data_IF_156833621680
#
_entry.id   IF_156833621680
#
_cell.length_a   1.000
_cell.length_b   1.000
_cell.length_c   1.000
_cell.angle_alpha   90.00
_cell.angle_beta   90.00
_cell.angle_gamma   90.00
#
_symmetry.space_group_name_H-M   'P 1'
#
loop_
_entity.id
_entity.type
_entity.pdbx_description
1 polymer ?
#
# COMPACT_ATOMS: atom_id res chain seq x y z
N UNK A 1 23.02 -40.23 23.07
CA UNK A 1 21.50 -40.04 23.51
C UNK A 1 20.65 -38.57 23.06
N UNK A 2 21.36 -37.69 23.34
CA UNK A 2 20.85 -36.01 23.22
C UNK A 2 20.47 -36.01 21.69
N UNK A 3 21.62 -36.11 20.64
CA UNK A 3 21.75 -35.92 19.81
C UNK A 3 19.86 -36.39 18.92
N UNK A 4 20.20 -37.97 19.51
CA UNK A 4 19.35 -38.58 18.31
C UNK A 4 17.74 -38.47 19.23
N UNK A 5 17.71 -37.45 20.17
CA UNK A 5 16.26 -37.17 20.92
C UNK A 5 15.98 -35.94 20.18
N UNK A 6 16.82 -34.97 20.27
CA UNK A 6 16.77 -33.69 19.75
C UNK A 6 16.01 -33.99 17.71
N UNK A 7 17.03 -35.03 17.15
CA UNK A 7 16.71 -34.82 15.83
C UNK A 7 15.45 -35.40 15.94
N UNK A 8 14.42 -36.88 16.77
CA UNK A 8 13.66 -37.28 16.44
C UNK A 8 12.56 -36.02 17.00
N UNK A 9 12.53 -34.69 18.09
CA UNK A 9 11.65 -33.98 18.17
C UNK A 9 11.51 -33.20 16.89
N UNK A 10 13.02 -33.31 16.24
CA UNK A 10 12.63 -32.11 15.02
C UNK A 10 12.11 -32.47 13.70
N UNK A 11 12.45 -34.07 13.80
CA UNK A 11 11.19 -34.94 12.64
C UNK A 11 9.91 -35.20 12.78
N UNK A 12 9.86 -34.63 13.87
CA UNK A 12 7.87 -34.97 14.49
C UNK A 12 7.71 -33.36 14.05
N UNK A 13 8.17 -32.58 14.42
CA UNK A 13 8.06 -31.03 13.77
C UNK A 13 8.00 -30.25 12.29
N UNK A 14 8.57 -31.28 11.70
CA UNK A 14 8.87 -31.86 10.27
C UNK A 14 8.62 -32.30 9.38
N UNK A 15 7.11 -33.39 9.56
CA UNK A 15 6.86 -34.38 9.18
C UNK A 15 5.16 -34.38 8.69
N UNK A 16 4.97 -33.19 9.35
CA UNK A 16 3.57 -33.32 9.06
C UNK A 16 2.92 -31.51 8.91
N UNK A 17 1.69 -31.37 8.50
CA UNK A 17 1.01 -30.19 8.00
C UNK A 17 0.58 -29.81 8.71
N UNK A 18 0.03 -30.71 10.30
CA UNK A 18 -0.26 -29.98 11.68
C UNK A 18 0.58 -30.75 12.83
N UNK A 19 2.33 -30.04 12.93
CA UNK A 19 3.07 -30.88 13.94
C UNK A 19 2.65 -30.69 15.18
N UNK A 20 3.09 -31.87 16.09
CA UNK A 20 1.67 -31.62 17.46
C UNK A 20 2.93 -30.41 18.14
N UNK A 21 3.05 -29.22 18.00
CA UNK A 21 3.63 -27.98 18.43
C UNK A 21 3.13 -27.86 20.14
N UNK A 22 2.26 -27.98 20.39
CA UNK A 22 1.57 -27.46 21.52
C UNK A 22 2.24 -28.71 22.87
N UNK A 23 2.26 -30.30 22.65
CA UNK A 23 2.17 -31.48 23.22
C UNK A 23 3.90 -31.24 23.49
N UNK A 24 4.90 -30.82 22.49
CA UNK A 24 6.04 -30.63 22.27
C UNK A 24 6.46 -29.60 23.73
N UNK A 25 5.31 -28.17 23.48
CA UNK A 25 5.65 -27.36 24.47
C UNK A 25 5.70 -27.76 25.62
N UNK A 26 4.59 -28.24 25.82
CA UNK A 26 4.00 -28.90 27.08
C UNK A 26 4.70 -29.92 27.83
N UNK A 27 5.85 -30.93 27.26
CA UNK A 27 6.32 -31.82 27.36
C UNK A 27 7.55 -30.96 28.65
N UNK A 28 8.07 -29.81 28.25
CA UNK A 28 9.17 -29.19 28.83
C UNK A 28 10.10 -29.06 27.80
N UNK A 29 10.21 -29.45 26.91
CA UNK A 29 11.24 -29.68 25.81
C UNK A 29 12.25 -28.22 25.79
N UNK A 30 11.92 -27.51 25.90
CA UNK A 30 11.96 -26.34 25.32
C UNK A 30 13.34 -25.37 25.62
N UNK A 31 13.62 -25.60 27.17
CA UNK A 31 14.78 -25.26 27.55
C UNK A 31 15.30 -26.19 27.57
N UNK A 32 15.60 -27.47 27.38
CA UNK A 32 16.69 -28.42 26.72
C UNK A 32 17.04 -28.04 25.06
N UNK A 33 16.06 -27.92 23.96
CA UNK A 33 16.74 -27.40 23.02
C UNK A 33 17.32 -26.30 22.88
N UNK A 34 17.01 -24.92 23.76
CA UNK A 34 17.78 -23.88 24.16
C UNK A 34 19.57 -24.43 24.54
N UNK A 35 19.16 -25.27 26.00
CA UNK A 35 20.14 -25.20 26.72
C UNK A 35 21.19 -25.91 25.14
N UNK A 36 20.63 -26.73 24.50
CA UNK A 36 21.42 -27.76 22.80
C UNK A 36 22.27 -26.62 21.92
N UNK A 37 21.66 -25.18 22.15
CA UNK A 37 22.24 -23.95 21.24
C UNK A 37 23.29 -23.71 21.91
N UNK A 38 23.73 -24.20 23.67
CA UNK A 38 24.80 -23.49 23.91
C UNK A 38 26.41 -25.02 23.78
N UNK A 39 25.81 -25.93 22.97
CA UNK A 39 26.73 -26.77 22.55
C UNK A 39 27.44 -26.58 21.24
N UNK A 40 28.45 -25.49 21.11
CA UNK A 40 29.45 -24.94 20.14
C UNK A 40 30.63 -26.37 19.99
N UNK A 41 30.76 -27.56 20.65
CA UNK A 41 31.15 -28.17 20.52
C UNK A 41 30.98 -29.73 19.85
N UNK A 42 29.38 -29.45 19.49
CA UNK A 42 28.68 -30.49 18.54
C UNK A 42 27.52 -29.43 17.92
N UNK A 43 28.14 -29.01 16.40
CA UNK A 43 27.12 -28.17 15.33
C UNK A 43 26.34 -29.02 14.84
N UNK A 44 26.14 -30.49 15.19
CA UNK A 44 25.09 -30.81 14.55
C UNK A 44 23.60 -31.32 15.05
N UNK A 45 24.22 -31.25 16.81
CA UNK A 45 23.00 -30.66 17.90
C UNK A 45 22.55 -28.96 18.00
N UNK A 46 23.85 -27.89 17.45
CA UNK A 46 23.08 -27.04 17.79
C UNK A 46 22.21 -27.03 16.36
N UNK A 47 22.45 -27.67 15.60
CA UNK A 47 21.27 -27.36 14.10
C UNK A 47 20.26 -27.69 14.26
N UNK A 48 19.95 -29.28 14.88
CA UNK A 48 18.93 -29.82 14.83
C UNK A 48 17.87 -28.85 16.09
N UNK A 49 18.55 -28.54 17.11
CA UNK A 49 17.97 -27.78 18.58
C UNK A 49 17.23 -26.74 17.49
N UNK A 50 18.34 -25.62 16.83
CA UNK A 50 18.14 -24.81 15.59
C UNK A 50 16.45 -24.83 15.10
N UNK A 51 16.70 -25.92 14.13
CA UNK A 51 15.86 -26.10 13.31
C UNK A 51 14.82 -26.58 14.22
N UNK A 52 14.36 -27.39 15.07
CA UNK A 52 13.39 -27.73 16.21
C UNK A 52 12.58 -26.90 16.75
N UNK A 53 13.36 -25.43 17.29
CA UNK A 53 12.63 -24.22 17.74
C UNK A 53 12.39 -23.24 15.99
N UNK A 54 12.94 -23.40 15.19
CA UNK A 54 12.89 -22.68 13.94
C UNK A 54 11.18 -23.22 13.31
N UNK A 55 10.80 -24.62 13.81
CA UNK A 55 9.52 -25.14 13.31
C UNK A 55 8.23 -24.68 14.39
N UNK A 56 8.93 -24.80 15.85
CA UNK A 56 7.90 -24.23 17.15
C UNK A 56 7.59 -22.50 16.61
N UNK A 57 7.84 -21.95 16.51
CA UNK A 57 8.33 -20.15 15.89
C UNK A 57 7.76 -20.17 14.75
N UNK A 58 7.17 -21.23 13.85
CA UNK A 58 6.38 -21.06 12.65
C UNK A 58 4.72 -21.17 12.94
N UNK A 59 4.78 -21.33 14.16
CA UNK A 59 3.33 -21.96 14.47
C UNK A 59 2.42 -20.40 14.84
N UNK A 60 1.76 -20.98 16.45
CA UNK A 60 1.02 -19.27 16.28
C UNK A 60 1.78 -18.52 17.39
N UNK A 61 1.44 -16.95 17.41
CA UNK A 61 2.21 -16.36 18.60
C UNK A 61 2.05 -16.71 19.71
N UNK A 62 1.28 -17.35 20.71
CA UNK A 62 1.22 -18.15 21.87
C UNK A 62 2.87 -19.05 21.52
N UNK A 63 3.25 -19.88 20.53
CA UNK A 63 3.97 -20.74 20.40
C UNK A 63 5.24 -19.98 20.16
N UNK A 64 5.15 -19.13 19.39
CA UNK A 64 6.74 -18.03 19.00
C UNK A 64 7.19 -17.30 20.79
N UNK A 65 5.58 -16.63 21.19
CA UNK A 65 6.46 -16.08 22.10
C UNK A 65 7.37 -17.32 23.38
N UNK A 66 6.52 -18.55 23.38
CA UNK A 66 6.78 -19.71 24.32
C UNK A 66 8.56 -19.88 24.04
N UNK A 67 8.71 -20.18 22.64
CA UNK A 67 10.38 -19.76 22.19
C UNK A 67 11.02 -18.34 22.37
N UNK A 68 10.59 -17.47 23.14
CA UNK A 68 11.44 -16.22 23.19
C UNK A 68 11.12 -16.17 24.48
N UNK A 69 10.48 -16.90 25.57
CA UNK A 69 10.29 -16.71 26.74
C UNK A 69 11.21 -17.66 27.29
N UNK A 70 11.62 -18.15 26.57
CA UNK A 70 12.78 -19.60 27.05
C UNK A 70 13.65 -18.93 26.79
N UNK A 71 14.71 -17.80 26.46
CA UNK A 71 15.29 -16.90 26.37
C UNK A 71 16.51 -17.43 24.73
N UNK A 72 15.91 -18.00 23.77
CA UNK A 72 16.65 -18.40 22.45
C UNK A 72 17.05 -17.57 21.90
N UNK A 73 16.66 -15.90 21.91
CA UNK A 73 16.77 -14.89 20.75
C UNK A 73 17.93 -14.70 20.91
N UNK A 74 19.11 -14.71 22.43
CA UNK A 74 20.36 -13.88 22.57
C UNK A 74 20.86 -15.48 21.88
N UNK A 75 20.85 -16.50 22.16
CA UNK A 75 21.72 -17.74 21.46
C UNK A 75 21.57 -17.92 19.68
N UNK A 76 20.21 -17.55 19.81
CA UNK A 76 20.83 -17.79 18.59
C UNK A 76 21.43 -16.41 17.25
N UNK A 77 21.49 -14.92 18.07
CA UNK A 77 22.33 -14.27 17.83
C UNK A 77 23.76 -14.67 17.96
N UNK A 78 24.07 -15.39 18.85
CA UNK A 78 25.56 -15.92 18.98
C UNK A 78 25.85 -17.17 17.71
N UNK A 79 24.66 -17.50 17.75
CA UNK A 79 25.30 -18.17 16.28
C UNK A 79 24.73 -18.01 14.92
N UNK A 80 24.73 -16.41 14.69
CA UNK A 80 25.02 -15.79 13.62
C UNK A 80 26.74 -15.71 13.25
N UNK A 81 27.34 -16.24 14.38
CA UNK A 81 28.99 -16.38 14.59
C UNK A 81 29.55 -17.58 14.28
N UNK A 82 28.28 -18.10 14.58
CA UNK A 82 29.24 -19.79 13.88
C UNK A 82 29.83 -19.84 12.66
N UNK A 83 31.20 -20.93 12.78
CA UNK A 83 31.38 -21.50 11.88
C UNK A 83 30.81 -22.14 10.67
N UNK A 84 30.28 -22.80 11.05
CA UNK A 84 29.19 -23.60 10.78
C UNK A 84 27.91 -23.27 10.08
N UNK A 85 28.06 -22.86 8.40
CA UNK A 85 26.88 -22.19 7.63
C UNK A 85 25.48 -23.14 7.80
N UNK A 86 25.70 -24.33 8.10
CA UNK A 86 24.48 -25.19 8.44
C UNK A 86 23.84 -24.27 9.69
N UNK A 87 24.52 -24.19 11.01
CA UNK A 87 24.17 -23.90 11.95
C UNK A 87 23.51 -22.42 12.11
N UNK A 88 24.66 -21.22 11.42
CA UNK A 88 24.20 -19.81 10.63
C UNK A 88 23.21 -19.36 10.31
N UNK A 89 22.81 -20.48 9.22
CA UNK A 89 21.46 -20.51 8.17
C UNK A 89 20.49 -20.80 9.09
N UNK A 90 20.44 -21.60 10.03
CA UNK A 90 19.39 -22.02 10.53
C UNK A 90 19.12 -20.70 11.85
N UNK A 91 20.26 -20.53 12.44
CA UNK A 91 19.63 -19.16 13.19
C UNK A 91 18.79 -17.59 12.71
N UNK A 92 19.52 -17.74 11.54
CA UNK A 92 18.45 -16.59 10.55
C UNK A 92 17.13 -17.07 10.16
N UNK A 93 16.91 -17.77 9.98
CA UNK A 93 15.49 -18.49 10.11
C UNK A 93 14.85 -18.39 11.01
N UNK A 94 15.35 -19.36 12.08
CA UNK A 94 14.77 -19.11 13.65
C UNK A 94 14.45 -17.03 13.69
N UNK A 95 15.63 -16.48 14.07
CA UNK A 95 15.32 -15.15 13.90
C UNK A 95 14.36 -14.68 13.20
N UNK A 96 13.83 -14.90 11.64
CA UNK A 96 13.14 -14.49 10.71
C UNK A 96 11.87 -14.87 11.54
N UNK A 97 11.22 -15.81 11.78
CA UNK A 97 9.96 -16.33 12.04
C UNK A 97 9.69 -15.89 13.35
N UNK A 98 10.35 -15.24 14.23
CA UNK A 98 10.21 -14.61 15.72
C UNK A 98 9.80 -12.94 15.61
N UNK A 99 11.07 -12.51 14.33
CA UNK A 99 10.50 -10.89 13.79
C UNK A 99 9.28 -10.79 13.29
N UNK A 100 9.05 -12.04 12.08
CA UNK A 100 7.95 -11.59 11.42
C UNK A 100 6.69 -12.07 12.32
N UNK A 101 6.86 -12.60 13.91
CA UNK A 101 5.37 -12.90 14.64
C UNK A 101 4.52 -11.70 14.50
N UNK A 102 5.53 -10.29 15.47
CA UNK A 102 5.16 -8.92 15.31
C UNK A 102 6.09 -7.87 15.94
N UNK A 103 5.53 -6.98 15.59
CA UNK A 103 6.06 -5.54 16.33
C UNK A 103 7.11 -5.63 17.49
N UNK A 104 6.23 -6.16 18.21
CA UNK A 104 7.43 -6.40 19.94
C UNK A 104 7.99 -7.67 19.37
N UNK A 105 7.83 -8.53 19.48
CA UNK A 105 9.08 -9.65 18.54
C UNK A 105 10.36 -8.92 18.18
N UNK A 106 9.82 -8.23 16.68
CA UNK A 106 10.93 -7.60 15.95
C UNK A 106 11.62 -6.58 16.76
N UNK A 107 11.32 -5.21 17.65
CA UNK A 107 11.72 -4.38 18.65
C UNK A 107 12.99 -5.30 19.54
N UNK A 108 12.10 -6.23 20.19
CA UNK A 108 12.97 -7.04 20.86
C UNK A 108 14.15 -7.78 20.47
N UNK A 109 14.31 -8.47 19.27
CA UNK A 109 15.17 -8.58 18.46
C UNK A 109 16.08 -7.91 17.97
N UNK A 110 15.65 -6.47 17.62
CA UNK A 110 16.41 -5.40 17.09
C UNK A 110 16.82 -4.57 18.03
N UNK A 111 16.59 -5.01 19.23
CA UNK A 111 17.29 -3.91 21.08
C UNK A 111 18.86 -5.01 20.98
N UNK A 112 18.36 -6.34 20.75
CA UNK A 112 19.42 -7.34 20.90
C UNK A 112 20.80 -7.16 19.73
N UNK A 113 20.45 -6.48 18.64
CA UNK A 113 21.55 -6.25 17.88
C UNK A 113 21.52 -7.31 16.62
N UNK A 114 20.64 -7.34 16.58
CA UNK A 114 20.36 -8.16 15.14
C UNK A 114 21.03 -7.41 13.53
N UNK A 115 20.53 -6.51 13.63
CA UNK A 115 20.83 -5.94 12.16
C UNK A 115 22.18 -6.12 11.55
N UNK A 116 23.37 -5.71 11.99
CA UNK A 116 24.59 -5.61 11.87
C UNK A 116 25.13 -6.38 11.38
N UNK A 117 24.54 -7.91 12.63
CA UNK A 117 25.07 -9.39 11.96
C UNK A 117 24.35 -10.02 10.46
N UNK A 118 23.13 -9.45 10.70
CA UNK A 118 22.44 -10.29 9.30
C UNK A 118 22.93 -9.06 8.23
N UNK A 119 23.10 -8.25 8.39
CA UNK A 119 23.66 -7.55 6.67
C UNK A 119 25.02 -7.29 6.46
N UNK A 120 26.14 -7.47 7.80
CA UNK A 120 27.34 -8.72 7.04
C UNK A 120 27.33 -9.40 6.62
N UNK A 121 26.77 -10.45 6.16
CA UNK A 121 26.22 -11.26 5.01
C UNK A 121 26.02 -11.53 3.98
N UNK A 122 25.71 -10.11 3.36
CA UNK A 122 25.25 -9.79 1.95
C UNK A 122 26.48 -9.46 1.01
N UNK A 123 27.38 -10.27 1.04
CA UNK A 123 28.39 -10.39 0.35
C UNK A 123 28.43 -11.06 -1.47
N UNK A 124 29.39 -10.95 -2.15
CA UNK A 124 29.62 -11.73 -3.81
C UNK A 124 29.45 -12.93 -3.18
N UNK A 125 30.21 -13.45 -2.01
CA UNK A 125 30.70 -14.97 -2.22
C UNK A 125 29.43 -15.74 -1.53
N UNK A 126 27.92 -14.86 -0.72
CA UNK A 126 27.36 -16.02 -0.11
C UNK A 126 26.47 -16.82 -0.67
N UNK A 127 26.31 -17.78 -0.46
CA UNK A 127 25.03 -19.19 -1.65
C UNK A 127 23.99 -18.25 -1.59
N UNK A 128 23.19 -18.44 -2.58
CA UNK A 128 22.16 -17.77 -3.04
C UNK A 128 20.79 -17.86 -2.09
N UNK A 129 20.44 -19.58 -1.77
CA UNK A 129 20.23 -19.27 -0.90
C UNK A 129 20.31 -18.89 0.59
N UNK A 130 21.05 -18.91 1.16
CA UNK A 130 21.31 -18.26 2.10
C UNK A 130 20.67 -16.59 1.91
N UNK A 131 21.13 -15.78 0.89
CA UNK A 131 21.00 -14.62 0.42
C UNK A 131 19.48 -14.55 0.88
N UNK A 132 18.51 -15.42 -0.13
CA UNK A 132 17.13 -15.30 0.10
C UNK A 132 16.34 -15.51 1.24
N UNK A 133 16.77 -16.26 2.29
CA UNK A 133 16.42 -16.11 3.75
C UNK A 133 17.25 -15.37 4.40
N UNK A 134 18.28 -14.17 3.97
CA UNK A 134 18.64 -13.40 4.50
C UNK A 134 17.62 -12.03 4.31
N UNK A 135 17.58 -11.92 2.46
CA UNK A 135 16.19 -10.85 2.49
C UNK A 135 15.02 -11.31 3.00
N UNK A 136 14.75 -12.14 3.42
CA UNK A 136 13.54 -12.72 3.59
C UNK A 136 13.28 -12.01 5.22
N UNK A 137 14.24 -12.54 6.34
CA UNK A 137 14.01 -11.50 7.57
C UNK A 137 14.56 -9.85 7.23
N UNK A 138 15.26 -9.39 6.24
CA UNK A 138 14.52 -7.69 6.33
C UNK A 138 13.30 -7.57 5.71
N UNK A 139 12.48 -8.28 4.90
CA UNK A 139 10.97 -7.97 4.73
C UNK A 139 10.29 -8.40 6.52
N UNK A 140 10.45 -8.86 7.30
CA UNK A 140 9.81 -9.21 8.45
C UNK A 140 10.43 -8.04 9.61
N UNK A 141 11.62 -7.59 9.44
CA UNK A 141 12.14 -6.21 9.68
C UNK A 141 11.84 -4.67 9.18
N UNK A 142 11.38 -5.18 8.39
CA UNK A 142 10.53 -3.70 7.72
C UNK A 142 9.28 -3.91 7.87
N UNK A 143 8.40 -4.94 8.35
CA UNK A 143 6.94 -5.15 8.00
C UNK A 143 6.64 -4.84 9.41
N UNK A 144 4.73 -4.43 9.81
CA UNK A 144 4.39 -3.91 10.86
C UNK A 144 4.50 -2.52 10.75
N UNK A 145 3.26 -1.55 10.69
CA UNK A 145 3.68 -0.45 10.82
C UNK A 145 2.97 0.18 12.06
N UNK A 146 2.57 -0.87 13.31
CA UNK A 146 1.94 -0.26 14.65
C UNK A 146 2.72 -1.08 15.64
N UNK A 147 3.74 -0.14 16.72
CA UNK A 147 4.72 0.82 15.45
C UNK A 147 5.73 -0.03 14.42
N UNK A 148 5.83 1.17 13.84
CA UNK A 148 6.89 0.87 12.45
C UNK A 148 8.48 0.88 12.91
N UNK A 149 9.35 -0.04 12.44
CA UNK A 149 10.60 -0.04 12.58
C UNK A 149 11.60 1.13 13.05
N UNK A 150 12.43 1.13 14.19
CA UNK A 150 13.15 1.90 14.46
C UNK A 150 13.92 2.88 13.42
N UNK A 151 14.16 4.00 13.38
CA UNK A 151 14.55 5.13 12.53
C UNK A 151 16.06 4.19 12.31
N UNK A 152 16.73 4.14 13.47
CA UNK A 152 18.23 3.85 13.23
C UNK A 152 18.28 2.63 12.32
N UNK A 153 16.88 1.66 12.88
CA UNK A 153 17.30 0.11 12.08
C UNK A 153 16.98 0.57 10.47
N UNK A 154 15.80 1.18 10.05
CA UNK A 154 15.78 1.68 8.48
C UNK A 154 16.90 2.78 8.13
N UNK A 155 17.64 3.23 8.99
CA UNK A 155 19.04 3.95 8.18
C UNK A 155 20.14 2.75 7.54
N UNK A 156 19.73 1.79 8.88
CA UNK A 156 21.24 0.76 8.96
C UNK A 156 20.21 0.21 7.70
N UNK A 157 18.92 -0.86 7.60
CA UNK A 157 18.64 -1.24 6.41
C UNK A 157 19.01 -1.01 4.59
N UNK A 158 18.48 0.53 4.86
CA UNK A 158 18.41 1.47 3.34
C UNK A 158 19.68 0.88 2.58
N UNK A 159 20.74 1.20 2.94
CA UNK A 159 21.97 0.55 2.00
C UNK A 159 22.24 -0.72 1.75
N UNK A 160 21.88 -1.53 2.22
CA UNK A 160 21.57 -3.27 2.14
C UNK A 160 20.31 -3.35 0.62
N UNK A 161 19.42 -2.53 1.26
CA UNK A 161 18.50 -2.58 0.07
C UNK A 161 18.75 -1.95 -1.15
N UNK A 162 19.20 -0.52 -1.11
CA UNK A 162 19.81 -0.21 -2.71
C UNK A 162 21.06 -1.12 -3.49
N UNK A 163 21.94 -2.29 -2.29
CA UNK A 163 22.54 -3.23 -3.07
C UNK A 163 22.17 -4.19 -3.81
N UNK A 164 20.85 -4.67 -2.79
CA UNK A 164 19.88 -6.15 -3.38
C UNK A 164 18.93 -5.88 -4.56
N UNK A 165 18.60 -4.36 -5.00
CA UNK A 165 18.07 -4.18 -5.83
C UNK A 165 18.50 -3.90 -7.16
N UNK A 166 19.66 -4.03 -6.98
CA UNK A 166 20.52 -4.70 -8.26
C UNK A 166 20.87 -6.17 -8.67
N UNK A 167 20.23 -7.09 -7.54
CA UNK A 167 19.96 -8.64 -7.33
C UNK A 167 19.64 -9.17 -9.03
N UNK A 168 20.14 -10.29 -9.83
CA UNK A 168 19.22 -10.56 -10.51
C UNK A 168 18.39 -12.21 -10.58
N UNK A 169 18.37 -12.13 -9.00
CA UNK A 169 17.56 -13.22 -8.85
C UNK A 169 16.52 -13.13 -8.38
N UNK A 170 15.43 -13.29 -8.60
CA UNK A 170 13.69 -12.81 -8.82
C UNK A 170 12.94 -13.04 -7.01
N UNK A 171 13.42 -13.96 -6.58
CA UNK A 171 13.07 -14.03 -5.22
C UNK A 171 13.58 -12.86 -4.21
N UNK A 172 15.15 -12.53 -4.68
CA UNK A 172 15.53 -11.71 -3.84
C UNK A 172 14.97 -10.42 -4.15
N UNK A 173 14.78 -10.17 -5.46
CA UNK A 173 14.28 -8.23 -5.89
C UNK A 173 12.82 -8.49 -5.28
N UNK A 174 12.12 -9.50 -5.40
CA UNK A 174 10.67 -9.79 -4.71
C UNK A 174 10.27 -9.25 -3.30
N UNK A 175 11.45 -9.81 -2.47
CA UNK A 175 11.55 -9.48 -1.35
C UNK A 175 11.89 -8.48 -0.98
N UNK A 176 13.14 -7.74 -1.65
CA UNK A 176 13.55 -6.49 -1.68
C UNK A 176 12.88 -5.47 -1.80
N UNK A 177 11.89 -5.32 -2.90
CA UNK A 177 11.09 -4.88 -3.15
C UNK A 177 9.46 -4.93 -2.22
N UNK A 178 9.40 -6.06 -1.59
CA UNK A 178 8.37 -5.73 -0.14
C UNK A 178 8.97 -5.21 0.96
N UNK A 179 10.20 -5.21 1.45
CA UNK A 179 10.82 -4.82 2.11
C UNK A 179 10.79 -2.89 1.92
N UNK A 180 10.67 -2.46 0.87
CA UNK A 180 10.97 -1.05 0.16
C UNK A 180 8.83 -0.17 0.71
N UNK A 181 8.15 -1.46 -0.04
CA UNK A 181 6.69 -1.66 0.34
C UNK A 181 6.44 -1.20 1.71
N UNK A 182 6.73 -1.95 2.32
CA UNK A 182 6.62 -1.80 3.96
C UNK A 182 7.01 -0.61 4.44
N UNK A 183 8.44 -0.31 4.24
CA UNK A 183 8.91 0.90 4.88
C UNK A 183 7.98 2.41 4.57
N UNK A 184 8.02 2.29 2.43
CA UNK A 184 7.02 3.25 2.23
C UNK A 184 5.48 3.10 3.00
N UNK A 185 4.91 2.20 3.92
CA UNK A 185 3.60 2.46 4.06
C UNK A 185 3.51 2.61 5.85
N UNK A 186 4.59 3.36 6.03
CA UNK A 186 4.85 3.84 7.53
C UNK A 186 4.92 5.24 8.05
N UNK A 187 4.26 5.91 6.81
CA UNK A 187 4.69 7.32 6.56
C UNK A 187 5.55 7.99 6.09
N UNK A 188 5.44 9.75 6.12
CA UNK A 188 5.95 10.64 5.11
C UNK A 188 7.38 10.81 5.37
N UNK A 189 8.15 10.48 6.54
CA UNK A 189 9.07 10.44 6.91
C UNK A 189 9.39 9.18 6.83
N UNK A 190 9.24 8.04 6.99
CA UNK A 190 9.97 6.78 5.98
C UNK A 190 10.00 7.01 4.80
N UNK A 191 8.98 7.72 4.48
CA UNK A 191 8.97 7.54 2.54
C UNK A 191 10.15 8.95 2.45
N UNK A 192 10.47 9.59 2.79
CA UNK A 192 11.28 10.77 2.96
C UNK A 192 12.45 10.23 3.27
N UNK A 193 13.17 9.26 4.04
CA UNK A 193 14.33 8.40 3.90
C UNK A 193 14.29 6.99 2.81
N UNK A 194 13.47 6.45 2.45
CA UNK A 194 13.54 5.77 0.94
C UNK A 194 14.08 6.74 -0.19
N UNK A 195 13.65 7.75 0.05
CA UNK A 195 13.88 8.66 -1.10
C UNK A 195 15.22 9.22 -0.36
N UNK A 196 15.29 9.78 -0.11
CA UNK A 196 17.26 10.34 0.47
C UNK A 196 18.30 8.81 0.13
N UNK A 197 17.46 7.78 0.23
CA UNK A 197 18.72 6.55 -0.05
C UNK A 197 18.95 6.80 -1.68
N UNK A 198 18.12 7.04 -2.78
CA UNK A 198 18.38 7.25 -3.70
C UNK A 198 17.86 6.19 -4.56
N UNK A 199 16.85 5.59 -3.97
CA UNK A 199 16.41 4.07 -4.46
C UNK A 199 15.40 4.03 -5.23
N UNK A 200 14.94 5.41 -5.65
CA UNK A 200 13.93 5.47 -6.43
C UNK A 200 13.58 5.45 -7.58
N UNK A 201 15.02 5.67 -8.47
CA UNK A 201 15.11 5.40 -10.05
C UNK A 201 15.60 4.61 -10.67
N UNK A 202 15.54 3.49 -9.32
CA UNK A 202 16.10 1.48 -9.64
C UNK A 202 15.04 0.90 -8.70
N UNK A 203 13.91 1.50 -8.27
CA UNK A 203 12.46 0.68 -8.26
C UNK A 203 11.71 1.32 -9.34
N UNK A 204 11.73 2.24 -9.80
CA UNK A 204 10.57 2.89 -11.27
C UNK A 204 10.83 2.13 -12.17
N UNK A 205 11.38 1.50 -12.71
CA UNK A 205 11.81 0.52 -14.01
C UNK A 205 11.44 -0.74 -13.52
N UNK A 206 11.31 -1.24 -12.38
CA UNK A 206 10.69 -3.14 -12.13
C UNK A 206 9.06 -2.56 -11.93
N UNK A 207 8.69 -1.47 -12.32
CA UNK A 207 6.97 -1.71 -12.67
C UNK A 207 6.79 -2.56 -14.21
N UNK A 208 7.59 -2.36 -14.86
CA UNK A 208 7.79 -3.23 -16.39
C UNK A 208 8.33 -4.49 -16.21
N UNK A 209 8.31 -4.56 -15.37
CA UNK A 209 9.49 -6.05 -14.79
C UNK A 209 8.09 -7.60 -14.06
N UNK A 210 8.30 -8.71 -14.86
CA UNK A 210 7.57 -9.26 -14.85
C UNK A 210 7.18 -9.85 -13.62
N UNK A 211 7.76 -10.60 -12.95
CA UNK A 211 7.64 -11.10 -11.60
C UNK A 211 7.47 -9.86 -10.68
N UNK A 212 7.95 -8.64 -10.49
CA UNK A 212 8.31 -7.83 -9.62
C UNK A 212 7.14 -6.64 -9.75
N UNK A 213 7.05 -6.40 -10.74
CA UNK A 213 5.73 -5.25 -10.98
C UNK A 213 4.82 -5.43 -10.19
N UNK A 214 4.13 -6.56 -9.16
CA UNK A 214 3.56 -5.77 -8.23
C UNK A 214 3.82 -5.35 -6.67
N UNK A 215 5.11 -5.67 -6.63
CA UNK A 215 5.60 -5.44 -5.22
C UNK A 215 5.77 -3.78 -5.72
N UNK A 216 6.35 -3.79 -6.66
CA UNK A 216 7.10 -2.28 -7.37
C UNK A 216 6.24 -0.97 -7.40
N UNK A 217 4.84 -1.68 -7.80
CA UNK A 217 3.50 -0.86 -8.09
C UNK A 217 3.06 -0.31 -6.47
N UNK A 218 3.14 -1.28 -5.93
CA UNK A 218 2.92 -0.87 -4.47
C UNK A 218 3.72 0.12 -3.65
N UNK A 219 4.96 -0.03 -3.62
CA UNK A 219 5.92 0.44 -3.34
C UNK A 219 5.94 2.39 -4.07
N UNK A 220 5.84 2.15 -4.87
CA UNK A 220 5.77 3.17 -5.52
C UNK A 220 4.57 4.10 -5.25
N UNK A 221 3.66 3.24 -5.63
CA UNK A 221 1.79 4.15 -4.58
C UNK A 221 1.60 4.05 -3.64
N UNK A 222 3.13 4.07 -2.95
CA UNK A 222 2.70 4.36 -1.26
C UNK A 222 3.95 5.66 -1.24
N UNK A 223 4.46 5.85 -1.91
CA UNK A 223 5.51 7.02 -1.87
C UNK A 223 4.51 8.07 -2.49
N UNK A 224 3.57 7.67 -3.69
CA UNK A 224 2.87 8.76 -4.22
C UNK A 224 1.60 9.24 -3.21
N UNK A 225 1.15 8.79 -1.76
CA UNK A 225 0.34 9.26 -1.16
C UNK A 225 1.20 10.38 -0.36
N UNK A 226 2.27 10.57 -0.48
CA UNK A 226 2.83 11.48 0.86
C UNK A 226 2.62 12.97 -0.18
N UNK A 227 3.85 13.45 0.09
CA UNK A 227 3.78 14.72 -0.42
C UNK A 227 3.68 15.32 -1.84
N UNK A 228 3.38 16.85 -2.28
CA UNK A 228 3.67 16.88 -3.73
C UNK A 228 4.84 16.71 -4.17
N UNK A 229 5.80 16.78 -3.22
CA UNK A 229 7.36 16.77 -3.38
C UNK A 229 7.63 15.57 -3.55
N UNK A 230 7.41 15.08 -2.94
CA UNK A 230 7.77 13.57 -3.02
C UNK A 230 7.09 12.36 -4.30
N UNK A 231 6.04 12.73 -4.49
CA UNK A 231 5.22 12.32 -5.72
C UNK A 231 5.56 12.61 -6.91
N UNK A 232 6.13 13.99 -6.56
CA UNK A 232 7.30 14.86 -8.15
C UNK A 232 8.84 13.76 -8.15
N UNK A 233 9.08 13.14 -6.89
CA UNK A 233 10.71 12.77 -6.92
C UNK A 233 10.31 11.57 -7.97
N UNK A 234 8.79 10.14 -7.79
CA UNK A 234 8.40 9.43 -8.45
C UNK A 234 8.04 9.47 -10.01
N UNK A 235 7.72 11.18 -10.08
CA UNK A 235 7.27 11.42 -12.05
C UNK A 235 8.20 11.99 -12.37
N UNK A 236 9.52 12.14 -11.75
CA UNK A 236 10.95 12.62 -12.34
C UNK A 236 11.62 11.46 -12.61
N UNK A 237 11.89 10.17 -12.38
CA UNK A 237 11.81 9.08 -12.71
C UNK A 237 11.17 8.24 -14.10
N UNK A 238 10.46 8.89 -14.89
CA UNK A 238 9.46 8.70 -16.05
C UNK A 238 8.32 7.57 -15.45
N UNK A 239 8.01 7.39 -14.35
CA UNK A 239 7.09 6.59 -13.74
C UNK A 239 5.82 6.27 -14.76
N UNK A 240 5.28 7.48 -15.06
CA UNK A 240 3.76 7.34 -16.10
C UNK A 240 4.43 6.56 -17.25
N UNK A 241 5.12 6.74 -17.69
CA UNK A 241 5.42 5.80 -19.09
C UNK A 241 5.44 4.57 -18.74
N UNK A 242 5.16 3.59 -17.67
CA UNK A 242 5.08 2.24 -17.34
C UNK A 242 3.44 1.86 -17.51
N UNK A 243 2.62 3.21 -17.38
CA UNK A 243 1.18 2.53 -16.92
C UNK A 243 0.10 2.02 -18.28
N UNK A 244 0.75 2.66 -19.53
CA UNK A 244 -0.70 1.97 -20.35
C UNK A 244 -0.39 0.21 -20.23
N UNK A 245 1.31 -0.44 -19.95
CA UNK A 245 0.76 -1.49 -19.76
C UNK A 245 0.32 -2.11 -18.86
N UNK A 246 0.21 -1.60 -17.31
CA UNK A 246 -0.41 -1.80 -16.00
C UNK A 246 -2.40 -2.00 -16.30
N UNK A 247 -2.49 -0.34 -16.75
CA UNK A 247 -3.83 -0.20 -17.51
C UNK A 247 -4.68 -1.54 -17.67
N UNK A 248 -3.96 -1.91 -18.93
CA UNK A 248 -4.33 -3.12 -19.57
C UNK A 248 -4.01 -4.44 -19.36
N UNK A 249 -3.37 -4.62 -18.06
CA UNK A 249 -3.01 -5.96 -17.44
C UNK A 249 -4.42 -6.66 -17.80
N UNK A 250 -4.11 -8.08 -17.79
CA UNK A 250 -4.97 -9.00 -17.98
C UNK A 250 -5.71 -9.08 -16.20
N UNK A 251 -4.84 -8.81 -15.53
CA UNK A 251 -5.06 -8.70 -14.15
C UNK A 251 -5.97 -7.87 -13.57
N UNK A 252 -7.20 -7.78 -12.66
CA UNK A 252 -7.93 -6.83 -12.47
C UNK A 252 -7.08 -6.33 -11.09
N UNK A 253 -6.59 -7.46 -9.91
CA UNK A 253 -5.88 -6.31 -8.99
C UNK A 253 -4.61 -5.41 -9.62
N UNK A 254 -3.67 -5.84 -10.97
CA UNK A 254 -2.95 -4.90 -11.32
C UNK A 254 -3.64 -3.25 -11.60
N UNK A 255 -5.13 -3.63 -12.52
CA UNK A 255 -5.41 -2.15 -12.88
C UNK A 255 -5.73 -1.52 -11.78
N UNK A 256 -6.79 -2.24 -10.95
CA UNK A 256 -7.00 -1.62 -9.15
C UNK A 256 -6.07 -0.69 -9.08
N UNK A 257 -4.58 -1.41 -8.65
CA UNK A 257 -3.77 -0.31 -8.14
C UNK A 257 -2.72 0.29 -8.77
N UNK A 258 -3.19 0.45 -10.35
CA UNK A 258 -2.41 1.13 -11.47
C UNK A 258 -3.37 2.38 -11.26
N UNK A 259 -4.46 2.13 -10.97
CA UNK A 259 -5.85 3.29 -11.24
C UNK A 259 -5.54 4.27 -9.83
N UNK A 260 -5.13 3.18 -8.88
CA UNK A 260 -5.05 3.85 -7.19
C UNK A 260 -3.25 4.69 -7.42
N UNK A 261 -2.89 4.04 -7.93
CA UNK A 261 -1.26 5.13 -7.79
C UNK A 261 -1.93 6.70 -8.51
N UNK A 262 -2.45 6.21 -9.75
CA UNK A 262 -2.72 7.54 -10.38
C UNK A 262 -3.74 8.68 -9.61
N UNK A 263 -5.01 7.78 -9.05
CA UNK A 263 -5.86 8.52 -8.30
C UNK A 263 -4.72 9.81 -6.96
N UNK A 264 -4.08 9.18 -6.14
CA UNK A 264 -2.99 9.82 -5.53
C UNK A 264 -1.96 11.42 -6.62
N UNK A 265 -1.73 11.32 -7.61
CA UNK A 265 -1.31 11.51 -8.79
C UNK A 265 -1.94 12.94 -8.99
N UNK A 266 -3.47 12.08 -9.46
CA UNK A 266 -4.44 13.56 -10.08
C UNK A 266 -4.93 14.33 -8.09
N UNK A 267 -4.35 13.66 -7.17
CA UNK A 267 -4.65 14.71 -6.08
C UNK A 267 -3.83 15.92 -5.88
N UNK A 268 -2.30 15.64 -6.61
CA UNK A 268 -1.55 16.51 -6.28
C UNK A 268 -2.01 18.47 -6.90
N UNK A 269 -1.13 18.60 -7.23
CA UNK A 269 -0.81 19.92 -7.60
C UNK A 269 -1.17 20.15 -9.66
N UNK A 270 -1.72 20.87 -10.07
CA UNK A 270 -2.33 20.99 -11.49
C UNK A 270 -0.68 20.28 -12.44
N UNK A 271 0.36 20.63 -12.21
CA UNK A 271 1.39 20.16 -12.54
C UNK A 271 1.34 18.55 -12.38
N UNK A 272 1.37 18.08 -11.55
CA UNK A 272 1.53 16.57 -11.74
C UNK A 272 -0.16 16.22 -12.51
N UNK A 273 -1.47 17.13 -11.98
CA UNK A 273 -2.97 16.45 -13.19
C UNK A 273 -1.92 16.71 -14.73
N UNK A 274 -1.31 17.52 -14.75
CA UNK A 274 -1.09 17.85 -16.51
C UNK A 274 0.18 16.64 -16.66
N UNK A 275 0.68 15.97 -15.88
CA UNK A 275 1.87 14.82 -16.23
C UNK A 275 0.55 13.77 -16.74
N UNK A 276 -0.52 13.31 -15.64
CA UNK A 276 -1.30 12.34 -16.29
C UNK A 276 -1.32 12.29 -17.66
N UNK A 277 -1.92 13.86 -17.43
CA UNK A 277 -3.12 13.95 -18.96
C UNK A 277 -1.91 14.13 -20.87
N UNK A 278 -0.37 14.73 -20.16
CA UNK A 278 0.85 14.76 -21.02
C UNK A 278 0.91 13.17 -21.49
N UNK A 279 0.57 12.06 -20.62
CA UNK A 279 1.11 10.59 -20.46
C UNK A 279 0.12 9.91 -21.34
N UNK A 280 -1.10 10.60 -22.06
CA UNK A 280 -2.39 10.36 -22.50
C UNK A 280 -3.06 8.95 -21.93
N UNK A 281 -3.33 9.14 -20.28
CA UNK A 281 -3.63 7.96 -19.36
C UNK A 281 -4.94 8.01 -19.10
N UNK A 282 -5.61 9.37 -19.29
CA UNK A 282 -6.87 9.75 -19.15
C UNK A 282 -7.97 8.74 -19.44
N UNK A 283 -8.05 8.79 -21.20
CA UNK A 283 -8.14 7.98 -22.13
C UNK A 283 -8.97 6.37 -21.68
N UNK A 284 -7.40 5.96 -20.69
CA UNK A 284 -7.31 4.35 -20.09
C UNK A 284 -8.38 4.45 -18.59
N UNK A 285 -8.12 5.87 -18.02
CA UNK A 285 -8.42 5.77 -17.19
C UNK A 285 -10.71 6.09 -17.08
N UNK A 286 -10.66 6.41 -17.58
CA UNK A 286 -12.09 6.41 -18.79
C UNK A 286 -12.54 4.95 -19.39
N UNK A 287 -11.78 4.53 -19.59
CA UNK A 287 -11.93 3.08 -19.95
C UNK A 287 -12.41 2.27 -19.21
N UNK A 288 -11.68 1.48 -18.17
CA UNK A 288 -11.64 1.40 -16.84
C UNK A 288 -12.62 1.40 -15.58
N UNK A 289 -12.99 2.97 -15.62
CA UNK A 289 -14.06 3.63 -15.46
C UNK A 289 -15.83 3.00 -15.45
N UNK A 290 -15.58 2.94 -17.23
CA UNK A 290 -17.06 2.42 -17.77
C UNK A 290 -16.90 1.08 -17.60
N UNK A 291 -15.69 -0.05 -17.84
CA UNK A 291 -15.60 -1.22 -18.09
C UNK A 291 -14.64 -2.37 -17.00
N UNK A 292 -13.99 -1.68 -16.54
CA UNK A 292 -12.98 -2.38 -14.94
C UNK A 292 -14.28 -3.10 -14.42
N UNK A 293 -13.69 -3.89 -13.10
CA UNK A 293 -14.29 -4.44 -12.57
C UNK A 293 -14.44 -3.34 -11.14
N UNK A 294 -15.46 -3.73 -10.47
CA UNK A 294 -16.09 -2.48 -9.18
C UNK A 294 -14.99 -1.67 -8.38
N UNK A 295 -14.29 -2.82 -8.22
CA UNK A 295 -12.95 -2.25 -7.25
C UNK A 295 -12.45 -1.03 -8.19
N UNK A 296 -11.96 -1.27 -9.37
CA UNK A 296 -10.93 -0.85 -10.29
C UNK A 296 -12.16 0.46 -10.44
N UNK A 297 -12.76 0.65 -10.84
CA UNK A 297 -13.80 1.49 -11.03
C UNK A 297 -14.01 2.44 -10.02
N UNK A 298 -14.15 2.37 -8.80
CA UNK A 298 -14.17 2.82 -7.15
C UNK A 298 -12.52 3.61 -7.47
N UNK A 299 -11.50 3.30 -7.45
CA UNK A 299 -10.18 3.57 -7.57
C UNK A 299 -10.68 4.74 -8.79
N UNK A 300 -11.08 4.48 -9.90
CA UNK A 300 -11.09 5.30 -11.36
C UNK A 300 -12.09 6.96 -11.07
N UNK A 301 -13.59 6.40 -10.46
CA UNK A 301 -13.86 7.66 -9.58
C UNK A 301 -13.13 8.53 -8.81
N UNK A 302 -12.42 8.16 -8.23
CA UNK A 302 -11.52 8.77 -6.76
C UNK A 302 -10.49 9.91 -8.43
N UNK A 303 -9.98 9.00 -9.51
CA UNK A 303 -8.86 10.12 -9.80
C UNK A 303 -9.36 10.94 -10.86
N UNK A 304 -10.89 10.76 -11.23
CA UNK A 304 -12.01 11.22 -11.49
C UNK A 304 -11.49 12.70 -10.75
N UNK A 305 -12.32 12.21 -9.58
CA UNK A 305 -13.05 13.63 -8.58
C UNK A 305 -11.88 14.33 -8.11
N UNK A 306 -10.80 13.64 -7.75
CA UNK A 306 -9.49 14.26 -7.70
C UNK A 306 -8.74 15.32 -8.44
N UNK A 307 -8.89 14.85 -10.06
CA UNK A 307 -8.57 15.70 -10.97
C UNK A 307 -9.57 16.76 -11.12
N UNK A 308 -11.01 17.04 -10.71
CA UNK A 308 -11.55 18.22 -10.82
C UNK A 308 -11.82 18.88 -9.51
N UNK A 309 -10.79 18.56 -8.54
CA UNK A 309 -10.52 19.17 -7.10
C UNK A 309 -9.60 20.16 -7.48
N UNK A 310 -8.25 19.82 -7.57
CA UNK A 310 -7.01 20.26 -8.10
C UNK A 310 -6.56 20.61 -9.05
N UNK A 311 -7.39 20.62 -10.60
CA UNK A 311 -6.82 20.89 -12.04
C UNK A 311 -7.65 22.22 -12.35
N UNK A 312 -7.04 22.37 -13.54
CA UNK A 312 -7.83 23.62 -14.00
C UNK A 312 -8.87 23.71 -14.99
N UNK A 313 -9.20 24.79 -15.08
CA UNK A 313 -10.41 24.92 -16.35
C UNK A 313 -10.07 23.66 -17.54
N UNK A 314 -9.19 24.30 -18.20
CA UNK A 314 -8.33 23.27 -19.27
C UNK A 314 -8.63 21.78 -19.38
N UNK A 315 -8.15 21.96 -17.60
CA UNK A 315 -7.74 20.10 -17.70
C UNK A 315 -8.67 19.15 -17.67
N UNK A 316 -10.16 20.31 -16.78
CA UNK A 316 -11.57 19.43 -16.37
C UNK A 316 -11.79 19.27 -18.35
N UNK A 317 -12.01 20.48 -18.84
CA UNK A 317 -12.70 20.21 -20.43
C UNK A 317 -11.94 19.57 -21.18
N UNK A 318 -10.82 19.58 -21.07
CA UNK A 318 -10.08 17.81 -21.90
C UNK A 318 -10.80 16.73 -21.70
N UNK A 319 -11.07 16.46 -19.63
CA UNK A 319 -11.76 15.34 -19.40
C UNK A 319 -12.87 14.96 -20.68
N UNK A 320 -13.65 16.09 -19.92
CA UNK A 320 -14.98 16.65 -20.73
C UNK A 320 -15.00 15.32 -21.92
N UNK A 321 -14.14 16.65 -23.10
CA UNK A 321 -13.77 16.22 -24.59
C UNK A 321 -13.63 14.90 -24.12
N UNK A 322 -13.01 13.95 -23.40
CA UNK A 322 -12.48 12.52 -23.39
C UNK A 322 -14.56 12.11 -23.09
N UNK A 323 -15.23 11.94 -23.29
CA UNK A 323 -16.73 11.35 -22.90
C UNK A 323 -16.71 10.85 -21.24
N UNK A 324 -16.24 11.71 -20.47
CA UNK A 324 -16.10 11.19 -18.84
C UNK A 324 -17.68 11.01 -18.36
N UNK A 325 -18.28 11.91 -18.72
CA UNK A 325 -19.57 12.34 -17.87
C UNK A 325 -20.53 10.89 -18.06
N UNK A 326 -20.49 9.77 -19.43
CA UNK A 326 -21.93 8.99 -19.31
C UNK A 326 -21.40 7.79 -18.42
N UNK A 327 -19.85 7.07 -18.29
CA UNK A 327 -19.08 6.10 -17.53
C UNK A 327 -19.28 6.74 -15.83
N UNK A 328 -18.95 8.11 -15.50
CA UNK A 328 -19.13 8.20 -14.03
C UNK A 328 -20.33 8.96 -13.48
N UNK A 329 -21.48 9.04 -14.17
CA UNK A 329 -22.80 9.05 -14.13
C UNK A 329 -23.32 7.58 -13.71
N UNK A 330 -22.70 6.75 -14.34
CA UNK A 330 -23.48 5.20 -14.20
C UNK A 330 -23.03 4.46 -12.97
N UNK A 331 -22.01 5.17 -11.98
CA UNK A 331 -21.65 5.10 -11.00
C UNK A 331 -22.42 5.40 -9.56
N UNK A 332 -23.63 6.35 -10.18
CA UNK A 332 -24.49 7.01 -9.60
C UNK A 332 -25.24 6.33 -8.81
N UNK A 333 -25.85 5.09 -8.97
CA UNK A 333 -26.74 4.01 -8.61
C UNK A 333 -26.12 2.59 -7.86
N UNK A 334 -24.86 2.80 -7.64
CA UNK A 334 -24.09 1.81 -6.73
C UNK A 334 -24.60 1.69 -5.24
N UNK A 335 -24.14 0.83 -4.66
CA UNK A 335 -24.77 0.54 -3.05
C UNK A 335 -23.71 0.92 -2.37
N UNK A 336 -22.11 1.33 -2.78
CA UNK A 336 -21.23 2.21 -2.08
C UNK A 336 -21.60 3.59 -2.13
N UNK A 337 -22.42 4.58 -0.63
CA UNK A 337 -22.41 5.45 -0.86
C UNK A 337 -20.91 6.00 -0.81
N UNK A 338 -19.66 6.07 -0.37
CA UNK A 338 -18.80 6.84 -0.69
C UNK A 338 -18.51 6.65 -1.86
N UNK A 339 -18.82 6.18 -2.71
CA UNK A 339 -18.35 5.90 -4.37
C UNK A 339 -19.92 6.91 -4.55
N UNK A 340 -20.90 7.01 -4.43
CA UNK A 340 -21.70 7.74 -5.36
C UNK A 340 -21.63 9.21 -4.48
N UNK A 341 -20.90 9.36 -3.05
CA UNK A 341 -20.42 11.00 -2.74
C UNK A 341 -19.45 11.61 -3.75
N UNK A 342 -18.41 11.01 -3.55
CA UNK A 342 -17.11 10.68 -4.51
C UNK A 342 -17.38 11.97 -6.27
N UNK A 343 -18.48 10.77 -7.00
CA UNK A 343 -19.23 11.18 -7.94
C UNK A 343 -19.78 12.32 -8.18
N UNK A 344 -20.59 12.50 -7.05
CA UNK A 344 -21.15 13.70 -6.67
C UNK A 344 -20.48 14.85 -6.70
N UNK A 345 -19.67 14.87 -5.81
CA UNK A 345 -18.41 15.97 -5.47
C UNK A 345 -17.96 16.14 -6.91
N UNK A 346 -17.48 15.20 -7.87
CA UNK A 346 -16.58 15.60 -8.76
C UNK A 346 -18.02 15.98 -9.92
N UNK A 347 -19.04 15.46 -10.22
CA UNK A 347 -19.74 16.45 -11.11
C UNK A 347 -20.11 17.48 -10.47
N UNK A 348 -20.34 18.04 -8.81
CA UNK A 348 -20.38 19.47 -8.64
C UNK A 348 -19.67 20.14 -9.07
N UNK A 349 -17.65 19.89 -9.21
CA UNK A 349 -17.05 20.75 -9.01
C UNK A 349 -16.88 20.67 -10.67
N UNK A 350 -16.81 20.02 -12.04
CA UNK A 350 -16.76 19.98 -13.08
C UNK A 350 -18.05 21.45 -13.28
N UNK A 351 -19.47 21.34 -12.64
CA UNK A 351 -20.76 22.26 -12.80
C UNK A 351 -19.88 23.69 -12.46
N UNK A 352 -19.27 23.92 -11.79
CA UNK A 352 -18.88 24.91 -10.65
C UNK A 352 -17.68 25.65 -11.99
N UNK A 353 -16.65 24.37 -12.07
CA UNK A 353 -15.85 24.86 -12.86
C UNK A 353 -15.64 25.51 -14.39
N UNK A 354 -16.97 24.77 -15.31
CA UNK A 354 -17.55 25.27 -16.54
C UNK A 354 -17.73 26.82 -16.48
N UNK A 355 -18.27 26.96 -15.48
CA UNK A 355 -19.12 28.70 -16.06
C UNK A 355 -20.30 29.01 -17.16
N UNK A 356 -19.76 29.45 -17.94
CA UNK A 356 -20.37 30.12 -19.43
C UNK A 356 -21.17 28.24 -20.15
N UNK A 357 -19.89 27.04 -19.85
CA UNK A 357 -20.10 25.86 -20.51
C UNK A 357 -20.76 25.32 -19.39
N UNK A 358 -21.44 25.34 -18.37
CA UNK A 358 -22.55 24.60 -17.61
C UNK A 358 -23.54 24.15 -18.17
N UNK A 359 -24.65 24.72 -19.25
CA UNK A 359 -25.67 24.43 -19.71
C UNK A 359 -25.13 23.54 -20.43
N UNK A 360 -24.42 23.50 -21.27
CA UNK A 360 -23.84 22.21 -22.00
C UNK A 360 -23.39 21.08 -21.53
N UNK A 361 -22.60 20.85 -20.47
CA UNK A 361 -22.56 20.19 -19.55
C UNK A 361 -23.90 19.15 -19.21
N UNK A 362 -24.40 20.12 -18.38
CA UNK A 362 -25.99 19.61 -17.95
C UNK A 362 -26.72 18.96 -18.48
N UNK A 363 -26.70 19.47 -20.06
CA UNK A 363 -27.16 18.80 -21.42
C UNK A 363 -26.44 17.51 -21.40
N UNK A 364 -25.48 17.36 -21.65
CA UNK A 364 -24.42 15.77 -21.68
C UNK A 364 -25.10 15.43 -20.33
N UNK A 365 -25.43 15.67 -18.93
CA UNK A 365 -25.63 14.65 -17.84
C UNK A 365 -27.08 14.35 -17.67
N UNK A 366 -28.11 14.75 -18.74
CA UNK A 366 -28.90 14.81 -18.76
C UNK A 366 -29.10 13.77 -20.27
N UNK A 367 -28.63 13.96 -21.03
CA UNK A 367 -28.83 12.75 -22.47
C UNK A 367 -28.17 11.26 -21.86
N UNK A 368 -27.48 11.53 -20.83
CA UNK A 368 -26.70 10.03 -20.11
C UNK A 368 -27.69 9.49 -19.14
N UNK A 369 -29.19 10.34 -18.98
CA UNK A 369 -29.59 9.89 -17.72
C UNK A 369 -29.16 9.82 -16.33
N UNK A 370 -28.20 11.04 -16.36
CA UNK A 370 -27.79 11.09 -15.00
C UNK A 370 -28.42 11.79 -14.13
N UNK A 371 -29.50 13.11 -14.80
CA UNK A 371 -29.95 13.92 -14.11
C UNK A 371 -30.99 13.08 -13.14
N UNK A 372 -31.61 12.12 -13.99
CA UNK A 372 -32.56 10.75 -13.40
C UNK A 372 -32.28 10.76 -12.42
N UNK A 373 -31.15 10.40 -12.21
CA UNK A 373 -30.16 9.26 -10.88
C UNK A 373 -30.04 10.29 -9.81
N UNK A 374 -29.51 11.58 -10.01
CA UNK A 374 -29.19 12.38 -9.29
C UNK A 374 -30.73 12.69 -8.50
N UNK A 375 -31.83 12.48 -9.54
CA UNK A 375 -33.31 13.21 -8.76
C UNK A 375 -33.39 11.64 -8.00
N UNK A 376 -33.19 10.89 -8.40
CA UNK A 376 -33.89 9.36 -7.26
C UNK A 376 -32.79 9.71 -5.99
N UNK A 377 -31.27 9.84 -5.94
CA UNK A 377 -30.46 10.49 -4.70
C UNK A 377 -31.27 11.36 -4.00
N UNK A 378 -31.85 12.40 -4.11
CA UNK A 378 -32.66 13.23 -3.36
C UNK A 378 -33.44 12.27 -1.97
N UNK A 379 -33.43 11.04 -1.89
CA UNK A 379 -34.31 10.53 -1.42
C UNK A 379 -33.06 9.57 -0.73
N UNK A 380 -32.12 9.61 -1.19
CA UNK A 380 -30.95 8.42 0.11
C UNK A 380 -31.05 8.76 1.66
N UNK A 381 -30.87 7.62 1.99
CA UNK A 381 -30.64 7.62 3.11
C UNK A 381 -29.33 8.32 4.21
N UNK A 382 -28.09 8.26 3.30
CA UNK A 382 -27.32 9.58 3.34
C UNK A 382 -27.42 10.97 3.37
N UNK A 383 -27.60 11.69 4.20
CA UNK A 383 -27.90 13.01 4.23
C UNK A 383 -26.98 13.87 3.39
N UNK A 384 -26.08 13.38 3.52
CA UNK A 384 -24.48 14.40 2.64
C UNK A 384 -24.80 14.20 1.19
N UNK A 385 -25.16 12.73 0.79
CA UNK A 385 -25.85 12.66 -0.60
C UNK A 385 -27.09 13.05 -0.84
N UNK A 386 -28.01 13.23 -0.23
CA UNK A 386 -28.99 13.81 -0.11
C UNK A 386 -29.32 14.94 -0.57
N UNK A 387 -28.48 15.87 0.53
CA UNK A 387 -28.07 17.13 0.16
C UNK A 387 -27.47 18.06 -0.46
N UNK A 388 -26.29 17.19 -1.15
CA UNK A 388 -25.29 17.47 -2.39
C UNK A 388 -26.36 17.06 -3.59
N UNK A 389 -26.51 16.09 -3.99
CA UNK A 389 -27.78 16.05 -4.96
C UNK A 389 -29.15 16.84 -5.14
N UNK A 390 -29.39 17.40 -3.80
CA UNK A 390 -30.71 18.64 -4.30
C UNK A 390 -29.96 20.21 -4.79
N UNK A 391 -28.37 20.54 -4.07
CA UNK A 391 -27.96 21.58 -4.37
C UNK A 391 -27.16 21.65 -6.09
N UNK A 392 -27.14 20.30 -6.22
CA UNK A 392 -26.18 19.84 -7.51
C UNK A 392 -27.60 20.17 -8.38
N UNK A 393 -29.00 19.98 -8.24
CA UNK A 393 -30.09 19.96 -8.96
C UNK A 393 -30.69 21.57 -8.89
N UNK A 394 -30.52 22.08 -7.82
CA UNK A 394 -31.20 23.31 -7.52
C UNK A 394 -29.85 24.56 -8.22
N UNK A 395 -29.02 24.50 -8.03
CA UNK A 395 -27.95 25.17 -8.71
C UNK A 395 -28.05 25.58 -10.32
N UNK A 396 -28.05 24.26 -10.85
CA UNK A 396 -27.27 23.63 -12.75
C UNK A 396 -28.79 23.65 -13.32
N UNK A 397 -29.72 22.73 -12.83
CA UNK A 397 -30.70 21.93 -13.22
C UNK A 397 -32.48 22.80 -13.55
N UNK A 398 -32.65 23.60 -12.22
CA UNK A 398 -33.86 24.69 -12.37
C UNK A 398 -33.27 25.48 -13.26
N UNK A 399 -34.25 25.81 -14.18
CA UNK A 399 -34.04 26.39 -15.56
C UNK A 399 -35.15 27.51 -14.66
N UNK A 400 -35.47 28.63 -14.58
CA UNK A 400 -36.59 29.52 -14.26
C UNK A 400 -37.41 29.47 -15.33
N UNK A 401 -38.19 28.20 -15.29
CA UNK A 401 -39.79 28.54 -16.26
C UNK A 401 -40.38 30.03 -15.80
N UNK A 402 -40.09 30.83 -14.86
CA UNK A 402 -40.47 31.91 -14.76
C UNK A 402 -41.06 33.30 -15.81
N UNK A 403 -41.60 32.68 -16.99
CA UNK A 403 -41.75 34.10 -17.89
C UNK A 403 -43.42 34.29 -17.24
N UNK A 404 -43.44 35.04 -16.77
CA UNK A 404 -44.40 36.38 -16.42
C UNK A 404 -45.29 35.85 -15.45
N UNK A 405 -45.04 36.42 -14.20
CA UNK A 405 -46.45 36.37 -13.07
C UNK A 405 -46.13 37.57 -12.60
N UNK A 406 -47.04 38.89 -12.49
CA UNK A 406 -46.84 40.30 -12.22
C UNK A 406 -46.68 40.56 -10.54
N UNK A 407 -45.50 40.87 -10.28
CA UNK A 407 -44.95 41.50 -9.18
C UNK A 407 -46.25 42.15 -7.84
N UNK A 408 -46.87 40.88 -6.92
CA UNK A 408 -47.12 41.98 -5.45
C UNK A 408 -46.72 41.46 -5.03
N UNK A 409 -46.53 41.96 -3.81
CA UNK A 409 -46.37 41.94 -2.31
C UNK A 409 -44.55 42.23 -2.33
N UNK A 410 -44.31 43.57 -1.89
CA UNK A 410 -43.17 43.82 -0.62
C UNK A 410 -43.02 42.86 0.85
N UNK A 411 -42.17 42.46 1.09
CA UNK A 411 -41.68 43.02 2.00
C UNK A 411 -40.44 42.32 3.53
N UNK A 412 -38.95 42.97 3.05
CA UNK A 412 -38.54 42.98 4.45
C UNK A 412 -37.66 41.88 4.46
N UNK A 413 -36.20 42.72 4.75
CA UNK A 413 -34.92 42.20 6.13
C UNK A 413 -34.04 41.68 5.78
N UNK A 414 -32.93 42.35 5.23
CA UNK A 414 -31.18 42.51 5.56
C UNK A 414 -30.85 40.92 5.23
N UNK A 415 -29.58 41.61 4.86
CA UNK A 415 -28.20 41.43 4.85
C UNK A 415 -27.64 41.46 6.38
N UNK A 416 -26.67 39.96 6.43
CA UNK A 416 -25.29 39.84 7.34
C UNK A 416 -24.36 38.83 7.20
N UNK A 417 -23.57 39.18 7.18
CA UNK A 417 -22.15 39.20 6.47
C UNK A 417 -21.33 37.92 7.57
N UNK A 418 -20.38 37.05 6.40
CA UNK A 418 -19.36 36.28 6.59
C UNK A 418 -18.96 35.15 7.94
N UNK A 419 -18.51 34.64 7.12
CA UNK A 419 -17.13 33.25 8.44
C UNK A 419 -16.91 32.63 7.17
N UNK A 420 -15.52 32.50 7.18
CA UNK A 420 -14.46 31.33 6.23
C UNK A 420 -14.86 30.30 7.51
N UNK A 421 -14.69 28.87 7.02
CA UNK A 421 -14.63 27.40 7.04
C UNK A 421 -13.68 26.81 6.34
N UNK A 422 -12.53 26.48 7.20
CA UNK A 422 -11.02 25.70 6.57
C UNK A 422 -11.90 23.97 7.07
N UNK A 423 -11.49 23.41 6.18
CA UNK A 423 -11.76 22.15 6.35
C UNK A 423 -10.33 21.15 6.87
N UNK A 424 -10.56 20.76 8.14
CA UNK A 424 -9.32 20.05 8.52
C UNK A 424 -9.55 18.51 8.26
N UNK A 425 -9.16 17.52 7.27
CA UNK A 425 -8.65 16.15 7.11
C UNK A 425 -8.87 15.54 7.80
N UNK A 426 -9.60 14.81 8.14
CA UNK A 426 -9.37 13.41 9.22
C UNK A 426 -9.41 12.38 8.73
N UNK A 427 -7.99 12.22 8.39
CA UNK A 427 -7.98 10.24 7.89
C UNK A 427 -8.70 9.84 8.71
N UNK A 428 -9.19 8.26 7.90
CA UNK A 428 -9.75 6.78 8.67
C UNK A 428 -9.05 6.03 7.97
#
# INVERSE_FOLDING_TARGET
IQLSAVQAARKLLSSDRNPPIDDLIKSGILPILVHCLERDDNPSLQFEAAWALTNIASGTSEQTQAVVQSNAVPLFLRLLHSPHQNVCEQAVWALGNIIGDGPQCRDYVISLGVVKPLLSFISPSIPITFLRNVTWVMVNLCRHKDPPPPMETIQEILPALCVLIHHTDVNILVDTVWALSYLTDAGNEQIQMVIDSGIVPHLVPLLSHQEVKTAALRAVGNIVTGTDEQTQVVLNCEALSHFPALLTHPKEKINKEAVWFLSNITAGNQQQVQAVIDANLVPMIIHLLDKGDFGTQKEAAWAISNLTISGRKDQVAYLIQQNVIPPFCNLLTVKDAQVVQVVLDGLSNILKMAEEEAETIANLIEECGGLEKIEQLQNHENEDIYKLAYEIIDQFFSSDDVSAVPCWFSAGLSCRSSAAFTWEFTLM
#
